data_IF_886887033110
#
_entry.id   IF_886887033110
#
_cell.length_a   1.000
_cell.length_b   1.000
_cell.length_c   1.000
_cell.angle_alpha   90.00
_cell.angle_beta   90.00
_cell.angle_gamma   90.00
#
_symmetry.space_group_name_H-M   'P 1'
#
loop_
_entity.id
_entity.type
_entity.pdbx_description
1 polymer ?
#
# COMPACT_ATOMS: atom_id res chain seq x y z
N UNK A 1 -26.98 -0.85 -3.24
CA UNK A 1 -25.92 0.19 -4.33
C UNK A 1 -24.99 0.23 -4.32
N UNK A 2 -24.07 -0.64 -5.23
CA UNK A 2 -23.00 -1.39 -5.31
C UNK A 2 -21.99 0.09 -5.70
N UNK A 3 -20.78 0.54 -4.42
CA UNK A 3 -19.98 1.43 -5.28
C UNK A 3 -19.55 0.93 -5.93
N UNK A 4 -19.46 1.82 -7.54
CA UNK A 4 -18.48 1.25 -8.69
C UNK A 4 -17.17 2.34 -8.61
N UNK A 5 -16.36 1.70 -7.80
CA UNK A 5 -14.75 2.21 -8.08
C UNK A 5 -14.24 2.19 -9.30
N UNK A 6 -13.77 3.39 -9.70
CA UNK A 6 -12.92 3.23 -11.09
C UNK A 6 -11.67 3.12 -10.63
N UNK A 7 -11.25 3.63 -9.52
CA UNK A 7 -9.49 2.69 -9.54
C UNK A 7 -9.65 1.25 -9.22
N UNK A 8 -8.95 0.55 -9.96
CA UNK A 8 -8.42 -0.70 -10.21
C UNK A 8 -7.70 -1.30 -8.59
N UNK A 9 -7.93 -2.53 -7.90
CA UNK A 9 -6.78 -3.11 -7.40
C UNK A 9 -5.82 -2.97 -7.58
N UNK A 10 -5.42 -3.01 -9.36
CA UNK A 10 -3.95 -3.17 -9.78
C UNK A 10 -3.13 -1.79 -8.93
N UNK A 11 -3.85 -0.99 -9.67
CA UNK A 11 -3.83 0.65 -9.33
C UNK A 11 -2.92 0.47 -7.97
N UNK A 12 -4.21 0.30 -7.05
CA UNK A 12 -3.82 0.75 -5.52
C UNK A 12 -2.50 -0.39 -5.19
N UNK A 13 -2.50 -1.59 -5.74
CA UNK A 13 -1.37 -2.48 -5.15
C UNK A 13 0.37 -2.05 -6.18
N UNK A 14 -0.19 -1.37 -7.25
CA UNK A 14 1.63 -0.68 -8.03
C UNK A 14 1.32 0.33 -6.89
N UNK A 15 0.33 1.44 -6.26
CA UNK A 15 0.53 2.67 -5.15
C UNK A 15 1.19 2.41 -4.41
N UNK A 16 0.93 1.06 -3.48
CA UNK A 16 1.62 0.92 -2.60
C UNK A 16 2.92 0.10 -2.48
N UNK A 17 3.06 -0.28 -3.85
CA UNK A 17 4.71 -1.26 -3.73
C UNK A 17 5.44 -0.43 -4.62
N UNK A 18 5.12 0.19 -5.14
CA UNK A 18 5.90 1.63 -6.27
C UNK A 18 6.21 2.65 -6.00
N UNK A 19 4.95 3.75 -6.19
CA UNK A 19 5.02 4.94 -6.20
C UNK A 19 4.60 5.56 -4.88
N UNK A 20 4.39 4.92 -3.11
CA UNK A 20 4.61 5.24 -2.12
C UNK A 20 5.78 5.78 -1.84
N UNK A 21 7.26 4.84 -2.77
CA UNK A 21 8.40 5.28 -2.48
C UNK A 21 9.28 6.06 -2.94
N UNK A 22 8.40 6.90 -4.52
CA UNK A 22 8.92 7.88 -4.92
C UNK A 22 8.90 9.10 -4.35
N UNK A 23 9.85 9.82 -4.84
CA UNK A 23 9.80 11.19 -3.70
C UNK A 23 8.83 12.00 -4.59
N UNK A 24 7.63 12.88 -4.60
CA UNK A 24 6.54 13.09 -5.51
C UNK A 24 6.47 14.91 -4.56
N UNK A 25 6.52 15.64 -5.29
CA UNK A 25 5.83 16.98 -5.36
C UNK A 25 4.52 17.31 -5.21
N UNK A 26 3.83 18.42 -4.08
CA UNK A 26 2.08 18.22 -4.14
C UNK A 26 1.95 18.89 -6.14
N UNK A 27 0.94 18.82 -6.29
CA UNK A 27 0.09 18.42 -7.55
C UNK A 27 0.76 18.00 -8.91
N UNK A 28 1.99 17.18 -8.42
CA UNK A 28 2.66 15.87 -9.48
C UNK A 28 1.56 15.04 -10.09
N UNK A 29 1.53 14.75 -11.35
CA UNK A 29 1.00 14.31 -11.94
C UNK A 29 1.78 12.38 -12.40
N UNK A 30 0.64 11.89 -12.16
CA UNK A 30 1.29 10.26 -12.02
C UNK A 30 0.70 9.54 -13.38
N UNK A 31 1.50 8.78 -14.05
CA UNK A 31 0.65 8.12 -14.60
C UNK A 31 0.78 6.38 -14.02
N UNK A 32 -0.32 5.42 -13.77
CA UNK A 32 -0.40 3.95 -13.51
C UNK A 32 -1.62 3.14 -14.32
N UNK A 33 -0.57 2.36 -14.49
CA UNK A 33 -1.53 1.33 -15.52
C UNK A 33 -2.64 2.12 -16.81
N UNK A 34 -2.06 3.23 -17.02
CA UNK A 34 -2.96 4.14 -18.11
C UNK A 34 -3.82 5.01 -17.93
N UNK A 35 -3.82 5.14 -16.21
CA UNK A 35 -5.15 6.40 -15.26
C UNK A 35 -3.94 7.19 -14.92
N UNK A 36 -4.54 8.69 -15.12
CA UNK A 36 -3.47 9.85 -14.10
C UNK A 36 -3.88 9.86 -12.62
N UNK A 37 -3.60 10.54 -11.98
CA UNK A 37 -3.66 10.78 -10.64
C UNK A 37 -2.86 12.16 -10.31
N UNK A 38 -3.61 12.75 -9.70
CA UNK A 38 -2.94 14.24 -8.92
C UNK A 38 -2.12 14.06 -7.82
N UNK A 39 -1.09 14.28 -7.18
CA UNK A 39 -0.87 14.27 -5.92
C UNK A 39 -1.89 15.64 -4.83
N UNK A 40 -2.11 15.51 -3.93
CA UNK A 40 -2.95 16.38 -3.49
C UNK A 40 -2.70 16.79 -1.77
N UNK A 41 -2.18 15.72 -1.27
CA UNK A 41 -0.89 16.11 -0.06
C UNK A 41 -0.33 15.12 0.17
N UNK A 42 1.36 15.86 1.00
CA UNK A 42 2.67 14.51 1.39
C UNK A 42 2.27 14.62 2.79
N UNK A 43 2.65 13.62 3.60
CA UNK A 43 2.66 13.83 5.23
C UNK A 43 4.14 13.52 5.30
N UNK A 44 5.14 13.82 5.64
CA UNK A 44 6.06 12.85 6.52
C UNK A 44 6.45 13.75 7.89
N UNK A 45 6.00 13.25 8.93
CA UNK A 45 6.25 13.31 10.06
C UNK A 45 7.12 12.29 10.74
N UNK A 46 8.02 13.02 11.25
CA UNK A 46 9.31 12.72 11.84
C UNK A 46 9.52 12.05 13.39
N UNK A 47 8.30 12.57 14.12
CA UNK A 47 7.95 12.59 15.68
C UNK A 47 7.03 11.30 15.57
N UNK A 48 6.12 10.59 14.58
CA UNK A 48 5.72 9.25 14.70
C UNK A 48 5.90 8.26 13.58
N UNK A 49 6.63 8.54 12.77
CA UNK A 49 7.49 8.11 11.66
C UNK A 49 6.31 8.28 10.48
N UNK A 50 4.86 8.56 10.27
CA UNK A 50 4.33 8.83 9.56
C UNK A 50 4.49 8.76 8.15
N UNK A 51 4.73 8.51 7.47
CA UNK A 51 4.53 9.20 6.02
C UNK A 51 3.64 9.08 4.67
N UNK A 52 3.04 9.55 4.58
CA UNK A 52 1.73 9.13 3.31
C UNK A 52 1.41 10.18 2.35
N UNK A 53 0.66 9.69 1.27
CA UNK A 53 0.42 10.66 0.28
C UNK A 53 -0.94 10.51 0.39
N UNK A 54 -1.74 11.28 -0.28
CA UNK A 54 -3.36 11.65 -0.76
C UNK A 54 -2.89 11.91 -2.10
N UNK A 55 -3.76 11.17 -2.83
CA UNK A 55 -3.44 11.00 -4.55
C UNK A 55 -5.15 10.94 -4.45
N UNK A 56 -5.39 11.84 -6.14
CA UNK A 56 -6.65 12.43 -6.59
C UNK A 56 -6.64 11.10 -7.96
N UNK A 57 -7.72 10.45 -8.11
CA UNK A 57 -7.89 9.74 -9.48
C UNK A 57 -8.50 11.36 -10.41
N UNK A 58 -7.69 11.36 -11.55
CA UNK A 58 -8.51 12.19 -12.70
C UNK A 58 -9.28 11.60 -13.93
N UNK A 59 -9.48 10.71 -14.01
CA UNK A 59 -10.16 9.45 -14.57
C UNK A 59 -11.58 9.79 -14.99
N UNK A 60 -12.26 9.81 -15.57
CA UNK A 60 -13.95 9.55 -15.68
C UNK A 60 -14.89 10.52 -14.43
N UNK A 61 -14.33 11.75 -14.60
CA UNK A 61 -15.11 12.49 -13.72
C UNK A 61 -15.10 12.05 -12.47
N UNK A 62 -14.51 10.72 -11.64
CA UNK A 62 -14.88 10.27 -10.33
C UNK A 62 -14.43 10.74 -9.16
N UNK A 63 -13.07 11.78 -9.72
CA UNK A 63 -12.66 12.22 -8.55
C UNK A 63 -12.42 11.61 -7.06
N UNK A 64 -11.53 10.59 -7.50
CA UNK A 64 -11.66 9.69 -6.46
C UNK A 64 -10.20 9.97 -5.84
N UNK A 65 -10.04 9.95 -4.41
CA UNK A 65 -9.17 10.19 -3.11
C UNK A 65 -9.00 8.94 -2.55
N UNK A 66 -7.54 8.45 -2.66
CA UNK A 66 -6.77 7.90 -2.27
C UNK A 66 -5.89 8.09 -1.31
N UNK A 67 -5.54 7.10 -0.09
CA UNK A 67 -4.45 7.64 1.16
C UNK A 67 -3.45 6.42 0.62
N UNK A 68 -2.06 6.46 0.69
CA UNK A 68 -1.41 5.79 0.57
C UNK A 68 -0.40 5.85 1.09
N UNK A 69 -0.51 5.23 2.26
CA UNK A 69 0.34 4.72 3.83
C UNK A 69 1.78 4.47 3.09
N UNK A 70 3.05 4.73 3.32
CA UNK A 70 4.55 4.78 2.91
C UNK A 70 5.26 3.81 3.97
N UNK A 71 5.81 2.39 4.01
CA UNK A 71 6.39 1.59 4.77
C UNK A 71 7.47 1.85 4.80
N UNK A 72 8.12 1.12 5.79
CA UNK A 72 9.73 1.48 5.85
C UNK A 72 10.53 1.40 4.59
N UNK A 73 11.41 1.84 4.05
CA UNK A 73 12.36 1.40 3.31
C UNK A 73 12.92 0.16 2.94
N UNK A 74 13.01 -0.41 1.74
CA UNK A 74 13.25 -1.91 1.75
C UNK A 74 15.32 -1.95 1.99
N UNK A 75 16.06 -1.19 2.06
CA UNK A 75 17.39 -1.24 2.60
C UNK A 75 16.95 -1.32 4.25
N UNK A 76 16.28 -1.36 4.89
CA UNK A 76 15.73 -1.79 6.45
C UNK A 76 14.93 -2.93 6.29
N UNK A 77 15.12 -3.92 5.19
CA UNK A 77 13.75 -5.22 5.18
C UNK A 77 14.65 -6.26 6.40
N UNK A 78 15.86 -5.99 6.54
CA UNK A 78 16.78 -7.14 7.81
C UNK A 78 16.57 -6.84 8.84
N UNK A 79 16.06 -5.24 9.18
CA UNK A 79 15.58 -4.50 10.49
C UNK A 79 14.32 -5.22 10.87
N UNK A 80 13.28 -5.01 9.37
CA UNK A 80 12.00 -5.14 9.58
C UNK A 80 11.52 -6.51 10.10
N UNK A 81 12.38 -7.44 9.87
CA UNK A 81 12.25 -9.01 9.89
C UNK A 81 12.82 -9.29 11.89
N UNK A 82 13.37 -7.62 12.45
CA UNK A 82 13.71 -8.06 13.79
C UNK A 82 12.26 -7.40 14.23
N UNK A 83 12.09 -6.36 13.49
CA UNK A 83 10.59 -5.59 14.01
C UNK A 83 9.35 -6.26 13.65
N UNK A 84 8.90 -7.10 12.65
CA UNK A 84 8.13 -7.56 12.58
C UNK A 84 7.87 -8.85 13.86
N UNK A 85 9.12 -9.46 14.36
CA UNK A 85 8.64 -10.04 15.61
C UNK A 85 8.84 -9.19 16.85
N UNK A 86 9.00 -7.81 16.72
CA UNK A 86 8.75 -6.43 17.52
C UNK A 86 6.95 -5.78 17.34
N UNK A 87 6.35 -6.37 16.16
CA UNK A 87 4.96 -6.35 15.68
C UNK A 87 3.78 -6.29 16.85
N UNK A 88 4.41 -6.85 18.06
CA UNK A 88 3.67 -7.04 19.22
C UNK A 88 3.34 -5.03 19.51
N UNK A 89 4.09 -4.64 19.29
CA UNK A 89 4.26 -3.10 19.74
C UNK A 89 4.33 -2.04 17.97
N UNK A 90 4.00 -2.34 17.02
CA UNK A 90 3.87 -1.38 15.81
C UNK A 90 3.39 0.17 16.58
N UNK A 91 4.32 1.53 17.35
CA UNK A 91 4.05 2.28 17.85
C UNK A 91 2.93 2.86 18.02
N UNK A 92 1.67 2.81 18.96
CA UNK A 92 0.66 2.84 18.86
C UNK A 92 0.51 4.33 18.35
N UNK A 93 1.75 5.39 18.39
CA UNK A 93 1.47 6.75 18.01
C UNK A 93 1.45 6.77 16.70
N UNK A 94 1.84 5.82 15.60
CA UNK A 94 2.17 5.63 14.39
C UNK A 94 0.64 5.52 13.82
N UNK A 95 -0.13 4.33 14.13
CA UNK A 95 -1.17 3.49 14.20
C UNK A 95 -2.29 5.00 14.19
N UNK A 96 -2.40 5.59 15.58
CA UNK A 96 -3.05 6.59 15.65
C UNK A 96 -2.65 7.46 14.66
N UNK A 97 -1.23 8.25 14.27
CA UNK A 97 -1.38 9.30 13.40
C UNK A 97 -2.02 8.87 12.01
N UNK A 98 -1.87 7.63 11.66
CA UNK A 98 -2.30 7.01 10.24
C UNK A 98 -3.75 7.36 10.43
N UNK A 99 -4.57 7.34 11.52
CA UNK A 99 -6.10 7.27 11.48
C UNK A 99 -5.95 8.67 11.65
N UNK A 100 -5.65 9.51 12.21
CA UNK A 100 -5.83 11.05 12.26
C UNK A 100 -5.71 11.43 10.53
N UNK A 101 -4.48 11.35 10.15
CA UNK A 101 -4.47 11.65 9.06
C UNK A 101 -5.32 11.00 8.07
N UNK A 102 -5.51 9.96 8.12
CA UNK A 102 -7.00 9.87 7.04
C UNK A 102 -8.07 10.23 7.48
N UNK A 103 -8.55 10.50 8.83
CA UNK A 103 -9.86 11.21 9.20
C UNK A 103 -9.74 12.79 8.65
N UNK A 104 -8.43 13.31 8.71
CA UNK A 104 -8.35 14.91 8.23
C UNK A 104 -8.70 14.73 6.99
N UNK A 105 -7.51 14.17 5.29
CA UNK A 105 -7.83 14.05 4.19
C UNK A 105 -9.40 13.56 3.84
N UNK A 106 -9.88 12.46 4.54
CA UNK A 106 -11.38 12.22 4.47
C UNK A 106 -12.11 13.18 4.51
N UNK A 107 -12.45 14.14 5.41
CA UNK A 107 -12.77 15.45 5.84
C UNK A 107 -12.95 16.24 4.96
N UNK A 108 -11.56 16.61 4.02
CA UNK A 108 -10.84 17.19 3.18
C UNK A 108 -11.41 17.24 2.23
N UNK A 109 -11.28 15.83 2.12
CA UNK A 109 -12.01 15.14 -0.07
C UNK A 109 -12.56 14.46 -0.08
N UNK A 110 -13.20 13.87 0.67
CA UNK A 110 -13.93 12.20 1.18
C UNK A 110 -12.91 11.12 0.12
N UNK A 111 -12.40 10.53 1.25
CA UNK A 111 -11.66 9.07 1.14
C UNK A 111 -12.05 8.04 0.49
N UNK A 112 -12.38 7.63 -0.38
CA UNK A 112 -12.82 6.57 -1.36
C UNK A 112 -11.71 5.13 -0.82
N UNK A 113 -10.31 5.34 -0.91
CA UNK A 113 -9.87 4.36 -0.52
C UNK A 113 -8.80 4.73 0.11
N UNK A 114 -8.27 3.04 0.90
CA UNK A 114 -6.64 3.42 1.33
C UNK A 114 -5.93 2.37 0.99
N UNK A 115 -4.24 2.36 0.84
CA UNK A 115 -3.65 1.53 0.44
C UNK A 115 -2.11 2.04 1.52
N UNK A 116 -1.55 0.58 0.93
CA UNK A 116 -0.10 0.68 1.50
C UNK A 116 0.66 -1.01 1.65
N UNK A 117 2.07 -0.65 1.28
CA UNK A 117 2.54 -1.78 1.45
C UNK A 117 3.29 -2.06 2.66
N UNK A 118 3.59 -3.58 3.14
CA UNK A 118 4.57 -3.67 4.54
C UNK A 118 4.04 -3.53 6.04
N UNK A 119 4.89 -2.07 6.27
CA UNK A 119 4.30 -1.37 7.36
C UNK A 119 2.97 -0.75 7.01
N UNK A 120 3.09 -0.40 6.14
CA UNK A 120 2.00 1.04 5.30
C UNK A 120 0.69 0.23 4.87
N UNK A 121 0.97 -1.40 4.65
CA UNK A 121 -0.47 -1.89 4.16
C UNK A 121 -0.63 -2.41 5.60
N UNK A 122 -0.26 -2.56 6.98
CA UNK A 122 -0.40 -2.51 8.46
C UNK A 122 -1.80 -1.27 8.87
N UNK A 123 -0.73 0.02 8.97
CA UNK A 123 -1.15 1.39 8.63
C UNK A 123 -2.88 1.32 7.55
N UNK A 124 -2.63 0.71 6.60
CA UNK A 124 -3.69 1.20 5.54
C UNK A 124 -4.71 0.26 6.43
N UNK A 125 -4.77 -0.96 6.78
CA UNK A 125 -5.16 -2.16 7.65
C UNK A 125 -6.20 -1.65 8.75
N UNK A 126 -5.46 -1.34 9.38
CA UNK A 126 -6.12 -0.33 10.65
C UNK A 126 -7.50 0.87 10.64
N UNK A 127 -6.98 1.56 9.34
CA UNK A 127 -8.05 2.39 9.20
C UNK A 127 -9.16 1.34 8.45
N UNK A 128 -9.04 0.17 7.41
CA UNK A 128 -10.03 -0.39 6.85
C UNK A 128 -10.85 -0.88 8.10
N UNK A 129 -9.92 -1.14 9.20
CA UNK A 129 -10.76 -2.15 10.34
C UNK A 129 -11.64 -0.82 10.77
N UNK A 130 -11.38 0.19 11.18
CA UNK A 130 -12.30 1.21 11.75
C UNK A 130 -13.62 1.50 11.04
N UNK A 131 -13.44 2.22 9.41
CA UNK A 131 -13.91 2.72 8.61
C UNK A 131 -14.35 1.75 7.43
N UNK A 132 -15.49 1.23 8.29
CA UNK A 132 -15.74 -0.13 7.09
C UNK A 132 -16.62 0.43 6.39
N UNK A 133 -16.63 1.50 5.65
CA UNK A 133 -17.27 1.98 4.52
C UNK A 133 -16.18 2.55 3.32
N UNK A 134 -14.56 2.73 3.93
CA UNK A 134 -13.66 3.08 3.44
C UNK A 134 -12.71 1.89 2.33
N UNK A 135 -12.69 1.63 1.20
CA UNK A 135 -12.48 0.29 0.52
C UNK A 135 -10.67 0.03 0.45
N UNK A 136 -9.96 -0.51 1.59
CA UNK A 136 -8.43 -1.23 2.06
C UNK A 136 -8.02 -2.12 0.72
N UNK A 137 -6.97 -1.58 -0.13
CA UNK A 137 -6.41 -2.90 -1.13
C UNK A 137 -4.89 -2.57 -0.84
N UNK A 138 -4.27 -3.96 0.06
CA UNK A 138 -2.57 -3.43 0.64
C UNK A 138 -1.64 -4.41 -0.30
N UNK A 139 -0.84 -4.44 -0.30
CA UNK A 139 0.56 -5.08 -0.67
C UNK A 139 1.89 -5.36 0.27
N UNK A 140 1.96 -7.36 -0.08
CA UNK A 140 2.24 -7.53 1.27
C UNK A 140 2.46 -6.73 2.47
N UNK A 141 1.10 -6.87 3.39
CA UNK A 141 0.72 -5.69 4.42
C UNK A 141 1.57 -6.89 5.57
N UNK A 142 2.04 -6.07 6.38
CA UNK A 142 2.70 -6.46 7.92
C UNK A 142 0.86 -6.70 8.55
N UNK A 143 1.73 -7.29 9.74
CA UNK A 143 0.15 -8.27 10.15
C UNK A 143 0.19 -7.26 11.14
N UNK A 144 -1.23 -6.48 11.71
CA UNK A 144 -1.68 -6.00 12.89
C UNK A 144 -2.21 -6.74 14.25
N UNK A 145 -1.76 -5.96 15.56
CA UNK A 145 -1.65 -6.65 16.53
C UNK A 145 -3.06 -7.53 16.59
N UNK A 146 -2.92 -8.60 17.32
CA UNK A 146 -4.42 -9.28 17.31
C UNK A 146 -5.43 -8.88 18.42
N UNK A 147 -5.00 -8.27 19.08
CA UNK A 147 -6.40 -7.13 19.99
C UNK A 147 -6.73 -6.05 18.99
N UNK A 148 -6.38 -5.40 17.67
CA UNK A 148 -6.97 -4.33 16.94
C UNK A 148 -7.38 -5.30 16.45
N UNK A 149 -7.86 -6.47 15.74
CA UNK A 149 -9.04 -7.61 14.56
C UNK A 149 -9.59 -8.08 15.83
N UNK A 150 -10.63 -8.04 15.07
CA UNK A 150 -11.80 -9.47 15.73
C UNK A 150 -11.12 -10.45 14.73
N UNK A 151 -11.13 -11.56 15.64
CA UNK A 151 -10.52 -12.79 14.47
C UNK A 151 -11.67 -13.88 14.20
N UNK A 152 -13.06 -13.07 14.28
CA UNK A 152 -14.24 -13.79 13.80
C UNK A 152 -15.00 -13.03 12.59
N UNK A 153 -14.23 -12.13 12.40
CA UNK A 153 -14.81 -11.27 11.81
C UNK A 153 -14.53 -10.72 10.45
N UNK A 154 -15.70 -10.94 9.56
CA UNK A 154 -15.12 -10.66 7.63
C UNK A 154 -15.25 -9.21 7.88
N UNK A 155 -14.10 -8.94 6.94
CA UNK A 155 -14.13 -7.17 6.54
C UNK A 155 -14.31 -7.41 5.34
N UNK A 156 -14.96 -7.16 4.27
CA UNK A 156 -15.56 -7.14 2.71
C UNK A 156 -14.97 -5.86 2.39
N UNK A 157 -14.75 -5.16 2.93
CA UNK A 157 -14.30 -3.48 2.57
C UNK A 157 -12.56 -3.78 2.20
N UNK A 158 -11.57 -4.81 2.85
CA UNK A 158 -9.88 -4.83 2.69
C UNK A 158 -9.91 -6.15 1.95
N UNK A 159 -8.98 -5.97 1.18
CA UNK A 159 -8.32 -7.02 0.49
C UNK A 159 -6.67 -7.23 0.24
N UNK A 160 -6.14 -7.97 0.46
CA UNK A 160 -4.51 -7.83 0.71
C UNK A 160 -4.36 -8.86 -0.24
N UNK A 161 -3.32 -8.35 -1.02
CA UNK A 161 -2.66 -8.74 -2.43
C UNK A 161 -1.01 -9.31 -1.82
N UNK A 162 -0.56 -10.57 -2.22
CA UNK A 162 0.86 -11.27 -1.75
C UNK A 162 1.31 -11.58 -2.77
N UNK A 163 2.49 -11.04 -3.11
CA UNK A 163 3.58 -11.24 -4.19
C UNK A 163 4.01 -12.96 -3.88
N UNK A 164 4.51 -13.79 -5.17
CA UNK A 164 4.61 -14.61 -5.09
C UNK A 164 5.63 -15.12 -4.51
N UNK A 165 6.99 -14.34 -4.50
CA UNK A 165 7.96 -14.19 -3.98
C UNK A 165 8.24 -13.01 -2.42
N UNK A 166 6.69 -13.10 -1.44
CA UNK A 166 6.92 -12.23 -0.56
C UNK A 166 7.55 -12.90 0.58
N UNK A 167 9.01 -12.22 0.88
CA UNK A 167 9.56 -12.87 1.86
C UNK A 167 9.03 -12.68 2.89
N UNK A 168 8.63 -12.03 3.56
CA UNK A 168 7.28 -11.67 4.73
C UNK A 168 6.42 -11.94 5.13
N UNK A 169 5.39 -12.68 4.18
CA UNK A 169 4.76 -13.97 4.10
C UNK A 169 5.12 -15.10 4.39
N UNK A 170 6.35 -15.60 3.77
CA UNK A 170 7.24 -16.68 3.62
C UNK A 170 7.59 -16.76 4.97
N UNK A 171 8.15 -15.65 5.45
CA UNK A 171 8.94 -15.99 6.53
C UNK A 171 7.71 -16.15 7.98
N UNK A 172 6.83 -15.46 8.23
CA UNK A 172 5.39 -15.11 9.20
C UNK A 172 4.97 -17.19 9.05
N UNK A 173 4.78 -17.74 7.77
CA UNK A 173 3.99 -19.01 7.35
C UNK A 173 5.23 -19.56 8.42
N UNK A 174 6.47 -19.40 8.09
CA UNK A 174 7.62 -20.44 8.39
C UNK A 174 8.05 -20.55 10.09
N UNK A 175 7.24 -19.52 10.57
CA UNK A 175 7.06 -18.89 12.06
C UNK A 175 5.65 -19.93 12.64
N UNK A 176 4.80 -19.92 12.22
CA UNK A 176 3.27 -20.61 12.27
C UNK A 176 3.13 -19.57 13.29
N UNK A 177 2.38 -18.38 12.40
CA UNK A 177 1.60 -17.45 12.81
C UNK A 177 0.46 -17.15 11.55
N UNK A 178 0.67 -18.29 10.72
CA UNK A 178 -0.56 -18.48 9.22
C UNK A 178 -1.89 -18.15 10.16
N UNK A 179 -1.98 -18.69 10.88
CA UNK A 179 -3.67 -18.89 11.64
C UNK A 179 -3.85 -17.38 11.65
N UNK A 180 -2.95 -16.23 12.17
CA UNK A 180 -3.14 -14.60 11.35
C UNK A 180 -3.51 -14.19 10.74
N UNK A 181 -2.95 -14.57 9.67
CA UNK A 181 -2.92 -14.35 8.04
C UNK A 181 -3.95 -14.20 7.24
N UNK A 182 -4.85 -15.91 7.37
CA UNK A 182 -5.63 -16.34 7.08
C UNK A 182 -6.82 -16.37 7.77
N UNK A 183 -7.62 -15.63 8.86
CA UNK A 183 -8.50 -15.36 9.75
C UNK A 183 -8.88 -13.71 9.40
N UNK A 184 -8.21 -13.08 9.12
CA UNK A 184 -8.45 -11.36 8.95
C UNK A 184 -8.92 -11.21 7.52
N UNK A 185 -8.51 -11.91 6.58
CA UNK A 185 -8.84 -11.71 4.81
C UNK A 185 -8.91 -12.70 4.19
N UNK A 186 -9.83 -12.64 3.18
CA UNK A 186 -10.27 -12.96 1.59
C UNK A 186 -8.68 -12.49 0.97
N UNK A 187 -8.19 -13.79 0.95
CA UNK A 187 -6.55 -14.03 0.10
C UNK A 187 -6.69 -14.13 -1.39
N UNK A 188 -6.66 -13.06 -2.04
CA UNK A 188 -7.36 -13.34 -3.41
C UNK A 188 -5.56 -13.52 -3.77
N UNK A 189 -4.98 -14.75 -4.23
CA UNK A 189 -3.74 -14.94 -5.19
C UNK A 189 -4.20 -14.43 -6.32
N UNK A 190 -3.26 -13.92 -7.31
CA UNK A 190 -2.89 -13.48 -8.91
C UNK A 190 -3.39 -12.18 -9.14
N UNK A 191 -2.74 -11.19 -8.75
CA UNK A 191 -2.52 -10.09 -9.39
C UNK A 191 -1.31 -9.67 -10.07
N UNK A 192 -0.49 -10.19 -11.20
CA UNK A 192 0.90 -10.21 -11.48
C UNK A 192 1.26 -9.04 -11.71
N UNK A 193 2.04 -8.28 -10.68
CA UNK A 193 2.21 -7.21 -10.75
C UNK A 193 3.59 -7.29 -11.36
N UNK A 194 3.80 -7.52 -12.92
CA UNK A 194 4.76 -7.72 -13.68
C UNK A 194 6.12 -6.91 -13.87
N UNK A 195 5.68 -5.94 -12.91
CA UNK A 195 6.83 -4.14 -13.09
C UNK A 195 7.25 -4.10 -11.31
N UNK A 196 6.59 -4.50 -10.71
CA UNK A 196 7.10 -4.63 -9.47
C UNK A 196 8.05 -5.80 -9.35
N UNK A 197 8.13 -6.99 -9.70
CA UNK A 197 8.89 -8.51 -9.41
C UNK A 197 9.81 -7.74 -10.50
N UNK A 198 10.29 -6.82 -11.02
CA UNK A 198 11.52 -6.58 -12.05
C UNK A 198 12.30 -5.39 -11.41
N UNK A 199 11.67 -4.30 -10.83
CA UNK A 199 12.55 -3.34 -10.09
C UNK A 199 13.49 -3.90 -9.05
N UNK A 200 13.08 -5.33 -8.26
CA UNK A 200 13.86 -6.32 -7.50
C UNK A 200 15.39 -6.51 -7.98
N UNK A 201 15.29 -6.53 -9.53
CA UNK A 201 16.04 -7.09 -10.88
C UNK A 201 16.82 -6.31 -11.22
N UNK A 202 16.64 -5.42 -11.08
CA UNK A 202 17.62 -4.48 -11.91
C UNK A 202 19.00 -3.95 -11.32
N UNK A 203 20.21 -4.58 -12.00
CA UNK A 203 21.55 -4.94 -11.25
C UNK A 203 21.98 -3.13 -10.73
N UNK A 204 22.77 -3.22 -10.10
CA UNK A 204 23.48 -1.71 -9.58
C UNK A 204 24.25 -1.40 -11.09
N UNK A 205 24.07 -0.01 -11.76
CA UNK A 205 24.68 0.40 -12.81
C UNK A 205 24.19 1.34 -13.76
N UNK A 206 22.79 0.65 -14.01
CA UNK A 206 21.99 1.29 -15.19
C UNK A 206 21.08 2.21 -14.55
N UNK A 207 21.41 3.65 -15.23
CA UNK A 207 20.46 4.30 -15.27
C UNK A 207 19.37 4.46 -16.45
N UNK A 208 18.05 4.45 -16.08
CA UNK A 208 17.18 4.28 -17.64
C UNK A 208 16.17 5.04 -17.10
N UNK A 209 16.28 6.44 -18.05
CA UNK A 209 15.17 7.41 -18.22
C UNK A 209 14.40 6.90 -19.08
N UNK A 210 12.88 6.32 -18.77
CA UNK A 210 11.75 5.82 -19.37
C UNK A 210 11.43 7.14 -20.76
N UNK A 211 11.83 7.03 -21.63
CA UNK A 211 11.24 7.37 -22.97
C UNK A 211 11.91 6.48 -24.00
N UNK A 212 10.27 5.70 -24.62
CA UNK A 212 10.46 5.31 -25.57
C UNK A 212 12.27 4.05 -26.37
N UNK A 213 11.83 2.79 -25.66
CA UNK A 213 12.63 1.94 -26.77
C UNK A 213 12.26 1.44 -27.71
N UNK A 214 12.49 2.42 -29.17
CA UNK A 214 12.05 1.99 -30.46
C UNK A 214 13.28 0.57 -31.04
N UNK A 215 12.90 -0.09 -31.38
CA UNK A 215 13.66 -1.33 -31.85
C UNK A 215 14.45 -1.03 -33.11
N UNK A 216 15.80 -1.00 -32.69
CA UNK A 216 16.78 -1.14 -34.13
C UNK A 216 16.92 -2.52 -34.87
N UNK A 217 16.22 -2.73 -35.40
CA UNK A 217 16.96 -4.20 -35.75
C UNK A 217 18.20 -3.25 -37.60
N UNK A 218 19.21 -3.81 -37.51
CA UNK A 218 20.10 -4.50 -38.46
C UNK A 218 20.37 -3.14 -39.05
N UNK A 219 22.03 -3.10 -38.75
CA UNK A 219 22.71 -3.54 -40.02
C UNK A 219 24.65 -3.92 -39.16
#
# INVERSE_FOLDING_TARGET
MTLKYNTHDKDLVELAGFHAYLGYDKFDLININDSWYEVKNIKADTVTGLNAITIKNLDNNNNEHIVVFVGTDVKQLEDVKTDIFLLSDTNVPQLEAAKLYYEEMDKKYGVDSVTGNSLGGALANRVGVEFPHVRTVTYNPALLPKHQVEADKDYDNITNYFGEYDILSGSLISLGLDDTIFRVQSMKHHIMAYHLDQVRSIPKGYNCFFISCRNSANS
#
